data_IF_124580826928
#
_entry.id   IF_124580826928
#
_cell.length_a   1.000
_cell.length_b   1.000
_cell.length_c   1.000
_cell.angle_alpha   90.00
_cell.angle_beta   90.00
_cell.angle_gamma   90.00
#
_symmetry.space_group_name_H-M   'P 1'
#
loop_
_entity.id
_entity.type
_entity.pdbx_description
1 polymer ?
#
# COMPACT_ATOMS: atom_id res chain seq x y z
N UNK A 1 -42.97 0.16 10.64
CA UNK A 1 -42.13 0.99 11.49
C UNK A 1 -40.34 0.18 11.71
N UNK A 2 -39.94 1.80 11.21
CA UNK A 2 -38.58 1.48 10.82
C UNK A 2 -37.54 1.72 12.26
N UNK A 3 -37.11 0.53 12.56
CA UNK A 3 -35.74 0.86 13.41
C UNK A 3 -34.48 0.95 13.34
N UNK A 4 -34.38 2.46 13.26
CA UNK A 4 -33.10 3.32 13.30
C UNK A 4 -32.04 2.40 13.86
N UNK A 5 -30.82 1.62 13.76
CA UNK A 5 -29.50 1.07 14.60
C UNK A 5 -28.52 2.35 14.56
N UNK A 6 -29.21 3.15 16.01
CA UNK A 6 -27.25 4.11 15.44
C UNK A 6 -26.00 3.79 16.22
N UNK A 7 -25.64 4.04 14.87
CA UNK A 7 -23.98 3.90 15.09
C UNK A 7 -23.14 4.78 16.33
N UNK A 8 -22.89 4.44 17.14
CA UNK A 8 -22.11 5.16 18.42
C UNK A 8 -20.97 5.09 18.31
N UNK A 9 -20.64 6.12 17.54
CA UNK A 9 -19.19 6.63 17.30
C UNK A 9 -18.37 6.85 18.67
N UNK A 10 -17.01 6.32 18.27
CA UNK A 10 -16.22 7.06 19.48
C UNK A 10 -16.18 8.45 19.74
N UNK A 11 -16.66 9.04 20.89
CA UNK A 11 -16.74 10.45 21.45
C UNK A 11 -15.57 10.51 22.04
N UNK A 12 -14.73 11.40 21.16
CA UNK A 12 -13.52 11.66 21.97
C UNK A 12 -13.81 12.99 22.76
N UNK A 13 -13.57 13.19 24.04
CA UNK A 13 -13.63 14.41 24.97
C UNK A 13 -13.03 15.06 25.19
N UNK A 14 -12.71 16.12 24.02
CA UNK A 14 -11.78 17.07 24.73
C UNK A 14 -12.06 18.18 25.66
N UNK A 15 -11.27 17.94 26.30
CA UNK A 15 -11.16 18.96 27.39
C UNK A 15 -10.21 19.70 27.78
N UNK A 16 -10.60 20.80 27.38
CA UNK A 16 -9.38 22.21 27.52
C UNK A 16 -9.26 22.61 28.89
N UNK A 17 -7.93 22.56 29.12
CA UNK A 17 -7.75 22.74 30.35
C UNK A 17 -5.91 23.54 30.31
N UNK A 18 -6.20 25.04 30.38
CA UNK A 18 -4.77 25.79 30.42
C UNK A 18 -3.73 25.86 30.88
N UNK A 19 -2.68 25.20 30.36
CA UNK A 19 -1.40 25.25 31.03
C UNK A 19 -0.84 25.85 32.19
N UNK A 20 -0.01 24.55 32.92
CA UNK A 20 1.39 24.79 33.42
C UNK A 20 2.44 23.94 33.16
N UNK A 21 3.63 23.74 32.86
CA UNK A 21 4.87 23.21 32.26
C UNK A 21 5.09 21.74 33.19
N UNK A 22 4.08 21.05 33.28
CA UNK A 22 4.78 19.48 34.11
C UNK A 22 4.71 18.89 33.21
N UNK A 23 6.16 18.27 32.98
CA UNK A 23 6.63 17.10 32.34
C UNK A 23 5.25 15.81 32.24
N UNK A 24 4.44 15.98 31.74
CA UNK A 24 3.56 14.98 31.26
C UNK A 24 3.72 13.24 30.76
N UNK A 25 4.10 12.62 31.73
CA UNK A 25 4.15 11.34 31.23
C UNK A 25 3.20 10.73 30.56
N UNK A 26 3.63 10.20 28.96
CA UNK A 26 2.41 10.18 28.26
C UNK A 26 1.22 9.22 29.14
N UNK A 27 0.15 9.24 28.57
CA UNK A 27 -0.84 8.64 29.15
C UNK A 27 -1.67 7.46 28.16
N UNK A 28 -0.59 6.40 28.64
CA UNK A 28 -1.01 5.42 28.15
C UNK A 28 -2.81 5.39 28.27
N UNK A 29 -3.31 5.39 26.72
CA UNK A 29 -4.33 5.63 26.23
C UNK A 29 -5.09 3.82 26.54
N UNK A 30 -5.08 3.16 27.58
CA UNK A 30 -5.63 1.91 27.74
C UNK A 30 -5.26 0.82 26.71
N UNK A 31 -4.71 1.17 25.77
CA UNK A 31 -4.02 0.04 24.37
C UNK A 31 -2.95 -0.97 25.32
N UNK A 32 -3.08 -1.98 25.69
CA UNK A 32 -2.08 -3.31 25.92
C UNK A 32 -0.53 -2.57 24.83
N UNK A 33 0.31 -2.85 26.24
CA UNK A 33 1.91 -3.09 25.54
C UNK A 33 1.71 -3.75 24.17
N UNK A 34 2.83 -3.14 23.04
CA UNK A 34 3.30 -3.83 21.84
C UNK A 34 3.55 -5.46 22.37
N UNK A 35 3.58 -7.12 21.99
CA UNK A 35 4.01 -8.00 22.02
C UNK A 35 4.99 -8.48 21.20
N UNK A 36 5.58 -7.60 20.20
CA UNK A 36 6.65 -7.91 19.68
C UNK A 36 8.19 -6.87 20.03
N UNK A 37 8.95 -7.23 20.39
CA UNK A 37 10.00 -6.05 20.33
C UNK A 37 10.81 -6.25 19.29
N UNK A 38 11.34 -4.90 18.57
CA UNK A 38 11.72 -4.40 17.23
C UNK A 38 10.75 -4.92 16.10
N UNK A 39 9.58 -4.36 16.36
CA UNK A 39 9.00 -4.89 14.98
C UNK A 39 8.74 -3.48 13.84
N UNK A 40 9.61 -3.04 14.52
CA UNK A 40 10.05 -2.06 13.10
C UNK A 40 11.69 -2.08 12.51
N UNK A 41 12.25 -3.29 13.05
CA UNK A 41 13.46 -3.65 12.37
C UNK A 41 14.82 -3.47 12.86
N UNK A 42 14.78 -2.04 13.66
CA UNK A 42 15.71 -0.91 13.91
C UNK A 42 16.72 -1.60 14.53
N UNK A 43 16.66 -2.51 15.57
CA UNK A 43 17.19 -2.71 16.38
C UNK A 43 17.79 -3.90 15.60
N UNK A 44 19.95 -3.74 15.60
CA UNK A 44 20.53 -4.41 14.87
C UNK A 44 21.57 -5.36 15.52
N UNK A 45 21.97 -6.49 15.57
CA UNK A 45 23.70 -6.37 15.73
C UNK A 45 24.38 -5.74 14.82
N UNK A 46 24.77 -5.97 13.84
CA UNK A 46 25.65 -5.71 12.87
C UNK A 46 24.54 -4.70 11.46
N UNK A 47 25.59 -3.69 10.55
CA UNK A 47 25.27 -3.57 9.75
C UNK A 47 25.11 -4.80 8.44
N UNK A 48 24.07 -4.63 7.74
CA UNK A 48 23.81 -5.99 6.88
C UNK A 48 25.03 -5.66 5.76
N UNK A 49 25.33 -6.80 5.20
CA UNK A 49 26.52 -6.06 3.84
C UNK A 49 26.03 -6.48 2.79
N UNK A 50 24.80 -7.93 3.04
CA UNK A 50 24.33 -8.39 1.56
C UNK A 50 23.19 -8.72 1.53
N UNK A 51 22.06 -8.64 0.68
CA UNK A 51 20.67 -9.48 1.00
C UNK A 51 20.71 -10.72 0.92
N UNK A 52 21.45 -11.54 0.86
CA UNK A 52 21.40 -13.19 1.50
C UNK A 52 21.92 -13.33 2.47
N UNK A 53 21.58 -13.23 3.37
CA UNK A 53 22.06 -13.77 5.20
C UNK A 53 21.24 -14.83 5.27
N UNK A 54 22.20 -16.10 4.95
CA UNK A 54 22.30 -17.23 5.00
C UNK A 54 21.40 -17.96 6.77
N UNK A 55 21.21 -16.40 8.10
CA UNK A 55 20.36 -16.15 9.00
C UNK A 55 20.12 -15.08 9.14
N UNK A 56 18.88 -15.11 9.80
CA UNK A 56 18.80 -13.64 9.78
C UNK A 56 18.78 -12.83 10.82
N UNK A 57 20.65 -12.93 11.64
CA UNK A 57 20.86 -12.88 12.30
C UNK A 57 21.62 -11.33 12.67
N UNK A 58 20.92 -10.38 11.76
CA UNK A 58 21.59 -8.79 11.83
C UNK A 58 20.03 -8.22 12.67
N UNK A 59 18.97 -8.84 12.60
CA UNK A 59 18.09 -7.70 12.88
C UNK A 59 17.75 -8.81 14.72
N UNK A 60 17.82 -8.04 15.09
CA UNK A 60 17.51 -8.56 17.04
C UNK A 60 16.35 -8.62 16.94
N UNK A 61 16.24 -10.39 17.90
CA UNK A 61 14.79 -10.98 18.00
C UNK A 61 13.81 -11.45 16.71
N UNK A 62 14.38 -11.46 16.00
CA UNK A 62 14.16 -12.17 14.49
C UNK A 62 14.95 -13.56 13.99
N UNK A 63 14.10 -14.20 13.44
CA UNK A 63 14.96 -15.45 12.74
C UNK A 63 13.96 -16.02 11.70
N UNK A 64 14.66 -17.23 11.11
CA UNK A 64 14.11 -17.55 9.62
C UNK A 64 13.45 -18.60 10.30
N UNK A 65 12.50 -19.23 9.74
CA UNK A 65 11.99 -20.54 9.93
C UNK A 65 11.79 -21.81 9.29
N UNK A 66 12.76 -21.73 7.77
CA UNK A 66 13.02 -22.58 7.11
C UNK A 66 14.38 -22.39 6.35
N UNK A 67 14.92 -22.78 5.69
CA UNK A 67 16.04 -22.78 5.08
C UNK A 67 15.86 -21.54 3.94
N UNK A 68 14.98 -20.67 3.74
CA UNK A 68 14.90 -19.47 3.07
C UNK A 68 15.15 -18.19 3.49
N UNK A 69 16.03 -17.39 3.05
CA UNK A 69 16.70 -16.13 3.35
C UNK A 69 16.18 -14.88 3.46
N UNK A 70 15.06 -14.77 4.20
CA UNK A 70 14.79 -13.23 4.61
C UNK A 70 15.44 -12.24 4.67
N UNK A 71 15.41 -11.29 4.00
CA UNK A 71 16.37 -10.08 3.92
C UNK A 71 16.56 -9.26 5.00
N UNK A 72 17.32 -8.81 5.42
CA UNK A 72 17.21 -7.38 6.28
C UNK A 72 17.65 -5.90 5.58
N UNK A 73 17.31 -5.00 5.61
CA UNK A 73 17.95 -3.67 4.79
C UNK A 73 17.48 -2.61 5.63
N UNK A 74 18.80 -1.49 5.95
CA UNK A 74 19.14 -0.51 6.42
C UNK A 74 19.89 0.38 6.03
N UNK A 75 20.07 1.46 6.30
CA UNK A 75 20.38 2.81 5.71
C UNK A 75 21.83 2.76 6.38
N UNK A 76 22.36 2.12 7.18
CA UNK A 76 23.61 1.63 7.52
C UNK A 76 24.26 0.87 6.08
N UNK A 77 23.94 0.31 5.18
CA UNK A 77 24.29 -0.59 4.46
C UNK A 77 24.67 0.13 3.50
N UNK A 78 26.07 0.76 2.75
CA UNK A 78 26.41 1.66 1.86
C UNK A 78 27.16 0.74 0.58
N UNK A 79 26.37 -0.63 0.48
CA UNK A 79 27.11 -1.64 -0.41
C UNK A 79 26.19 -1.40 -1.53
N UNK A 80 24.59 -0.81 -1.72
CA UNK A 80 23.72 -0.81 -2.58
C UNK A 80 22.92 -2.11 -2.77
N UNK A 81 23.31 -3.46 -1.59
CA UNK A 81 22.69 -4.30 -1.98
C UNK A 81 21.42 -4.55 -0.51
N UNK A 82 21.86 -4.10 0.23
CA UNK A 82 21.03 -4.16 1.44
C UNK A 82 20.78 -2.73 2.05
N UNK A 83 20.45 -1.62 1.63
CA UNK A 83 20.48 -0.59 1.73
C UNK A 83 18.92 -0.12 1.68
N UNK A 84 18.58 1.25 2.31
CA UNK A 84 17.50 2.15 2.36
C UNK A 84 17.94 3.60 1.90
N UNK A 85 16.90 3.90 1.13
CA UNK A 85 16.10 3.62 0.29
C UNK A 85 16.38 2.26 -1.33
N UNK A 86 17.56 2.49 -1.29
CA UNK A 86 18.00 1.29 -2.65
C UNK A 86 18.92 0.17 -2.02
N UNK A 87 18.08 -0.55 -2.81
CA UNK A 87 18.81 -1.48 -2.38
C UNK A 87 18.79 -2.69 -3.87
N UNK A 88 18.93 -4.60 -3.23
CA UNK A 88 18.67 -5.14 -5.05
C UNK A 88 17.52 -5.47 -5.49
N UNK A 89 16.54 -5.17 -4.73
CA UNK A 89 14.85 -5.26 -5.37
C UNK A 89 14.17 -3.99 -5.55
N UNK A 90 14.67 -3.05 -5.25
CA UNK A 90 14.49 -1.74 -5.53
C UNK A 90 14.81 -0.69 -4.86
N UNK A 91 13.88 0.25 -4.78
CA UNK A 91 13.96 1.77 -4.02
C UNK A 91 12.88 1.82 -3.60
N UNK A 92 12.46 1.79 -1.70
CA UNK A 92 11.75 2.12 -0.62
C UNK A 92 12.36 2.41 0.25
N UNK A 93 11.89 3.66 0.39
CA UNK A 93 11.73 4.56 2.04
C UNK A 93 11.29 3.87 3.00
N UNK A 94 12.46 3.65 4.06
CA UNK A 94 11.38 2.89 5.58
C UNK A 94 10.01 3.58 5.81
N UNK A 95 9.33 3.01 6.33
CA UNK A 95 7.82 3.33 6.88
C UNK A 95 8.80 4.19 8.24
N UNK A 96 9.06 3.71 9.31
CA UNK A 96 9.90 3.87 10.43
C UNK A 96 10.74 3.93 10.40
N UNK A 97 11.97 4.94 10.52
CA UNK A 97 13.07 4.97 11.05
C UNK A 97 13.74 4.48 9.91
N UNK A 98 15.00 3.82 9.88
CA UNK A 98 16.02 3.49 8.86
C UNK A 98 16.08 2.01 7.91
N UNK A 99 15.39 1.15 8.86
CA UNK A 99 15.13 -0.59 8.25
C UNK A 99 14.13 -0.82 7.92
N UNK A 100 14.02 -2.11 7.40
CA UNK A 100 13.21 -2.91 7.05
C UNK A 100 13.41 -4.26 6.83
N UNK A 101 12.05 -5.25 6.95
CA UNK A 101 12.52 -6.67 6.22
C UNK A 101 12.27 -6.65 4.65
N UNK A 102 12.30 -7.89 3.78
CA UNK A 102 11.95 -8.81 2.99
C UNK A 102 12.19 -9.77 3.21
N UNK A 103 11.17 -10.57 2.35
CA UNK A 103 10.64 -11.74 1.77
C UNK A 103 9.95 -12.32 0.57
N UNK A 104 10.40 -13.41 0.13
CA UNK A 104 9.87 -14.06 -1.40
C UNK A 104 8.74 -14.98 -0.38
N UNK A 105 7.79 -14.43 -1.23
CA UNK A 105 6.25 -14.91 -0.59
C UNK A 105 6.01 -16.13 -1.62
N UNK A 106 6.46 -15.97 -2.59
CA UNK A 106 6.21 -17.25 -4.16
C UNK A 106 7.50 -16.85 -4.97
N UNK A 107 7.72 -18.07 -5.90
CA UNK A 107 8.80 -17.90 -7.05
C UNK A 107 7.71 -19.03 -7.80
N UNK A 108 8.27 -18.54 -9.13
CA UNK A 108 7.66 -19.48 -10.65
C UNK A 108 8.08 -19.97 -10.54
N UNK A 109 10.03 -20.20 -10.59
CA UNK A 109 10.61 -21.45 -10.67
C UNK A 109 10.65 -22.64 -9.58
N UNK A 110 10.22 -21.79 -8.66
CA UNK A 110 10.38 -22.66 -7.19
C UNK A 110 9.29 -22.89 -6.26
N UNK A 111 7.76 -23.19 -6.99
CA UNK A 111 6.42 -22.77 -6.62
C UNK A 111 6.66 -23.35 -4.97
N UNK A 112 7.18 -24.15 -4.47
CA UNK A 112 7.11 -24.49 -3.02
C UNK A 112 8.11 -23.67 -2.34
N UNK A 113 9.11 -22.92 -3.24
CA UNK A 113 9.75 -22.02 -2.35
C UNK A 113 9.10 -21.05 -1.42
N UNK A 114 9.03 -20.84 0.11
CA UNK A 114 9.01 -19.79 0.47
C UNK A 114 10.30 -19.22 1.80
N UNK A 115 9.99 -18.01 2.13
CA UNK A 115 10.25 -17.28 3.04
C UNK A 115 9.81 -16.58 4.33
N UNK A 116 10.20 -16.49 5.77
CA UNK A 116 9.35 -16.71 6.94
C UNK A 116 10.15 -16.26 7.67
N UNK A 117 9.66 -14.55 7.99
CA UNK A 117 10.30 -14.15 9.45
C UNK A 117 9.50 -14.57 10.96
N UNK A 118 10.26 -14.70 12.01
CA UNK A 118 9.85 -15.41 13.01
C UNK A 118 10.36 -14.90 14.10
N UNK A 119 9.63 -14.75 15.05
CA UNK A 119 9.81 -14.25 16.74
C UNK A 119 8.88 -14.30 17.77
N UNK A 120 9.73 -14.41 18.67
CA UNK A 120 9.14 -14.65 20.05
C UNK A 120 7.89 -13.63 20.74
N UNK A 121 7.08 -13.83 21.01
CA UNK A 121 6.33 -13.14 22.03
C UNK A 121 6.60 -12.70 23.20
N UNK A 122 6.65 -11.56 23.76
CA UNK A 122 7.31 -10.80 24.86
C UNK A 122 6.59 -11.52 26.08
N UNK A 123 5.18 -12.37 25.86
CA UNK A 123 4.91 -13.06 26.94
C UNK A 123 3.61 -13.92 25.78
N UNK A 124 3.06 -15.28 26.84
CA UNK A 124 2.35 -16.30 26.36
C UNK A 124 0.93 -15.35 26.17
N UNK A 125 0.06 -15.99 25.38
CA UNK A 125 -1.12 -15.08 24.95
C UNK A 125 -2.22 -16.21 25.32
N UNK A 126 -3.08 -15.80 26.44
CA UNK A 126 -4.45 -16.29 27.24
C UNK A 126 -5.21 -16.67 26.29
N UNK A 127 -5.92 -17.67 27.04
CA UNK A 127 -7.44 -18.66 26.11
C UNK A 127 -8.67 -17.02 26.03
N UNK A 128 -9.09 -16.96 24.90
CA UNK A 128 -9.79 -15.62 24.34
C UNK A 128 -9.74 -14.49 24.87
N UNK A 129 -8.63 -14.78 24.79
CA UNK A 129 -7.73 -13.12 24.29
C UNK A 129 -7.86 -12.41 23.68
N UNK A 130 -8.32 -11.21 22.81
CA UNK A 130 -8.39 -10.63 21.72
C UNK A 130 -6.79 -10.23 21.48
N UNK A 131 -6.31 -9.99 20.18
CA UNK A 131 -5.12 -9.57 19.88
C UNK A 131 -5.41 -9.06 18.21
N UNK A 132 -5.03 -7.74 18.37
CA UNK A 132 -4.83 -6.67 17.27
C UNK A 132 -3.51 -7.06 16.80
N UNK A 133 -3.16 -7.65 15.14
CA UNK A 133 -2.01 -7.33 14.77
C UNK A 133 -2.37 -6.19 13.30
N UNK A 134 -1.23 -5.57 13.03
CA UNK A 134 -0.74 -4.57 12.74
C UNK A 134 0.04 -4.82 11.80
N UNK A 135 0.59 -4.46 10.25
CA UNK A 135 1.50 -4.60 9.83
C UNK A 135 1.72 -3.71 8.29
N UNK A 136 2.94 -3.44 7.94
CA UNK A 136 2.61 -2.80 6.79
C UNK A 136 3.79 -3.65 5.39
N UNK A 137 3.57 -3.12 4.20
CA UNK A 137 4.14 -4.20 3.35
C UNK A 137 4.05 -3.56 2.17
N UNK A 138 4.95 -3.61 1.32
CA UNK A 138 5.41 -2.75 0.04
C UNK A 138 6.21 -4.01 -0.81
N UNK A 139 5.49 -3.51 -2.10
CA UNK A 139 6.16 -4.73 -3.55
C UNK A 139 7.06 -4.33 -3.66
N UNK A 140 8.27 -5.22 -3.61
CA UNK A 140 9.04 -4.51 -4.52
C UNK A 140 9.36 -4.40 -5.85
N UNK A 141 10.19 -3.70 -6.22
CA UNK A 141 9.88 -3.02 -7.65
C UNK A 141 10.29 -4.01 -8.67
N UNK A 142 11.79 -5.09 -8.75
CA UNK A 142 11.82 -6.23 -8.99
C UNK A 142 11.24 -7.20 -9.05
N UNK A 143 10.01 -7.58 -8.60
CA UNK A 143 9.15 -8.44 -8.56
C UNK A 143 8.06 -8.55 -9.67
N UNK A 144 8.49 -9.61 -10.78
CA UNK A 144 7.51 -9.61 -12.06
C UNK A 144 5.85 -10.18 -11.39
N UNK A 145 6.05 -11.05 -10.20
CA UNK A 145 4.75 -11.31 -9.64
C UNK A 145 4.17 -11.02 -8.50
N UNK A 146 2.78 -10.79 -8.55
CA UNK A 146 2.43 -10.68 -7.13
C UNK A 146 1.66 -11.59 -6.74
N UNK A 147 1.16 -11.90 -5.28
CA UNK A 147 0.21 -12.58 -4.60
C UNK A 147 -0.45 -12.13 -3.51
N UNK A 148 -1.69 -12.79 -3.22
CA UNK A 148 -2.34 -12.69 -2.26
C UNK A 148 -1.84 -13.29 -0.78
N UNK A 149 -0.80 -13.96 -1.08
CA UNK A 149 -0.67 -15.56 0.17
C UNK A 149 0.73 -14.62 1.15
N UNK A 150 -0.16 -13.49 2.00
CA UNK A 150 0.48 -13.52 3.17
C UNK A 150 -0.14 -13.69 4.62
N UNK A 151 0.53 -13.79 5.75
CA UNK A 151 -0.17 -14.30 6.94
C UNK A 151 0.65 -14.54 8.15
N UNK A 152 0.36 -14.37 9.20
CA UNK A 152 0.91 -14.07 10.34
C UNK A 152 0.69 -15.37 11.29
N UNK A 153 0.81 -16.40 11.36
CA UNK A 153 0.99 -17.79 12.57
C UNK A 153 1.55 -17.80 13.67
N UNK A 154 0.90 -17.77 14.44
CA UNK A 154 0.63 -17.65 15.97
C UNK A 154 0.68 -18.86 16.30
N UNK A 155 1.98 -19.40 17.36
CA UNK A 155 1.66 -20.71 18.04
C UNK A 155 2.71 -20.75 19.34
N UNK A 156 2.44 -21.91 20.16
CA UNK A 156 2.98 -22.55 20.81
C UNK A 156 4.35 -22.84 21.00
N UNK A 157 4.83 -23.10 19.88
CA UNK A 157 5.90 -23.45 19.60
C UNK A 157 6.22 -22.88 18.17
N UNK A 158 8.05 -22.38 18.16
CA UNK A 158 8.45 -21.79 16.69
C UNK A 158 8.15 -23.08 15.88
N UNK A 159 7.76 -23.35 15.05
CA UNK A 159 7.44 -24.05 13.92
C UNK A 159 8.86 -23.96 12.81
N UNK A 160 9.09 -25.01 12.48
CA UNK A 160 10.18 -25.29 11.86
C UNK A 160 9.83 -25.63 10.09
N UNK A 161 10.03 -25.70 8.91
CA UNK A 161 9.91 -26.67 8.13
C UNK A 161 11.56 -27.38 7.59
N UNK A 162 11.81 -28.42 6.84
CA UNK A 162 12.67 -28.61 6.28
C UNK A 162 13.24 -27.98 5.00
N UNK A 163 14.56 -27.95 4.77
CA UNK A 163 14.92 -27.09 3.16
C UNK A 163 14.31 -25.68 3.18
N UNK A 164 13.93 -25.57 2.40
CA UNK A 164 13.51 -23.77 1.42
C UNK A 164 11.57 -24.40 1.55
N UNK A 165 11.34 -25.34 2.01
CA UNK A 165 10.05 -25.30 1.84
C UNK A 165 8.91 -24.74 2.55
N UNK A 166 7.47 -25.08 2.47
CA UNK A 166 6.41 -24.34 3.34
C UNK A 166 6.28 -25.18 4.47
N UNK A 167 5.89 -23.77 5.37
CA UNK A 167 5.35 -24.71 6.56
C UNK A 167 4.58 -24.68 6.61
N UNK A 168 3.27 -26.02 7.06
CA UNK A 168 2.13 -26.46 6.84
C UNK A 168 1.27 -25.60 8.26
N UNK A 169 0.43 -25.09 8.24
CA UNK A 169 -0.13 -24.48 9.35
C UNK A 169 -1.67 -23.29 8.91
N UNK A 170 -2.58 -23.15 9.13
CA UNK A 170 -3.62 -22.06 9.36
C UNK A 170 -3.00 -20.80 10.16
N UNK A 171 -2.71 -19.73 9.32
CA UNK A 171 -2.19 -18.12 10.37
C UNK A 171 -3.93 -18.00 10.71
N UNK A 172 -3.72 -17.49 11.82
CA UNK A 172 -5.10 -17.19 12.41
C UNK A 172 -5.52 -15.23 11.61
N UNK A 173 -4.44 -14.65 11.24
CA UNK A 173 -4.48 -13.54 10.51
C UNK A 173 -3.78 -13.69 8.91
N UNK A 174 -4.65 -13.30 8.01
CA UNK A 174 -4.05 -13.44 6.54
C UNK A 174 -4.70 -12.71 5.50
N UNK A 175 -3.73 -12.18 4.64
CA UNK A 175 -4.28 -11.32 3.99
C UNK A 175 -5.29 -11.81 2.71
N UNK A 176 -6.19 -10.62 2.34
CA UNK A 176 -7.41 -11.49 2.16
C UNK A 176 -7.84 -12.37 0.75
N UNK A 177 -8.14 -13.12 0.71
CA UNK A 177 -8.53 -14.00 -0.82
C UNK A 177 -8.50 -12.62 -2.14
N UNK A 178 -7.27 -12.75 -3.11
CA UNK A 178 -7.52 -12.07 -3.89
C UNK A 178 -6.70 -10.90 -4.21
N UNK A 179 -6.61 -10.58 -2.95
CA UNK A 179 -5.91 -9.09 -2.20
C UNK A 179 -4.56 -9.08 -2.78
N UNK A 180 -4.38 -9.06 -3.85
CA UNK A 180 -2.73 -9.14 -4.58
C UNK A 180 -2.01 -7.75 -3.85
N UNK A 181 -1.15 -8.35 -3.20
CA UNK A 181 -0.04 -7.17 -2.75
C UNK A 181 0.80 -6.71 -3.93
N UNK A 182 0.15 -5.54 -4.45
CA UNK A 182 0.89 -4.95 -5.85
C UNK A 182 1.62 -3.93 -5.63
N UNK A 183 0.84 -2.83 -4.44
CA UNK A 183 2.02 -1.68 -4.42
C UNK A 183 3.44 -1.28 -4.20
N UNK A 184 4.41 -1.08 -4.58
CA UNK A 184 5.60 -1.40 -4.74
C UNK A 184 5.63 0.22 -4.68
N UNK A 185 4.89 1.57 -4.35
CA UNK A 185 5.26 2.94 -4.69
C UNK A 185 5.05 3.26 -2.71
N UNK A 186 3.94 2.58 -2.08
CA UNK A 186 3.68 3.03 -0.92
C UNK A 186 3.46 1.91 0.04
N UNK A 187 3.85 1.95 1.50
CA UNK A 187 3.44 1.03 2.27
C UNK A 187 1.97 0.81 2.56
N UNK A 188 1.20 -0.24 2.02
CA UNK A 188 0.18 -0.73 2.61
C UNK A 188 0.02 -1.40 3.89
N UNK A 189 -0.47 -0.47 4.97
CA UNK A 189 -1.19 -1.07 6.21
C UNK A 189 -2.20 -2.17 5.99
N UNK A 190 -1.76 -3.21 6.54
CA UNK A 190 -2.67 -4.53 6.66
C UNK A 190 -3.35 -4.60 8.03
N UNK A 191 -3.99 -4.71 8.60
CA UNK A 191 -4.57 -5.46 10.16
C UNK A 191 -5.47 -5.92 10.13
N UNK A 192 -6.01 -6.89 11.45
CA UNK A 192 -6.91 -8.01 11.92
C UNK A 192 -6.41 -7.98 13.27
N UNK A 193 -7.98 -9.11 13.92
CA UNK A 193 -7.84 -8.88 15.03
C UNK A 193 -8.45 -10.79 14.70
N UNK A 194 -7.84 -11.58 15.61
CA UNK A 194 -8.51 -12.95 16.36
C UNK A 194 -8.21 -12.99 17.68
N UNK A 195 -9.04 -14.02 18.30
CA UNK A 195 -9.24 -14.65 19.74
C UNK A 195 -8.23 -15.88 19.78
N UNK A 196 -7.06 -15.19 21.05
CA UNK A 196 -5.86 -16.38 21.03
C UNK A 196 -6.92 -17.91 21.33
N UNK A 197 -6.23 -18.92 21.12
CA UNK A 197 -6.48 -20.06 21.89
C UNK A 197 -5.65 -20.32 23.28
N UNK A 198 -5.18 -19.60 23.37
CA UNK A 198 -4.52 -19.74 24.69
C UNK A 198 -3.01 -20.69 24.46
N UNK A 199 -1.84 -20.31 25.12
CA UNK A 199 -0.33 -20.76 25.07
C UNK A 199 0.51 -20.55 23.64
N UNK A 200 -0.09 -19.25 22.52
CA UNK A 200 0.92 -18.84 21.91
C UNK A 200 2.13 -18.25 22.33
N UNK A 201 3.04 -18.39 21.44
CA UNK A 201 4.43 -17.81 22.31
C UNK A 201 5.52 -17.18 21.18
N UNK A 202 4.97 -17.46 19.87
CA UNK A 202 5.80 -16.98 18.54
C UNK A 202 4.61 -16.78 17.73
N UNK A 203 5.28 -16.01 16.42
CA UNK A 203 4.31 -15.31 15.52
C UNK A 203 5.66 -15.77 14.94
N UNK A 204 4.91 -16.23 13.58
CA UNK A 204 6.02 -16.63 12.04
C UNK A 204 4.94 -15.93 10.93
N UNK A 205 5.64 -15.05 10.27
CA UNK A 205 4.98 -14.34 8.53
C UNK A 205 5.50 -14.89 8.00
N UNK A 206 4.92 -14.80 6.80
CA UNK A 206 4.82 -15.46 5.03
C UNK A 206 4.20 -15.88 4.47
N UNK A 207 3.75 -16.78 3.83
CA UNK A 207 3.34 -17.37 3.06
C UNK A 207 2.61 -18.68 2.93
N UNK A 208 1.77 -19.34 3.41
CA UNK A 208 1.05 -20.53 3.92
C UNK A 208 0.52 -20.81 3.10
N UNK A 209 0.03 -20.54 2.16
CA UNK A 209 -0.90 -21.30 1.17
C UNK A 209 -0.24 -21.88 0.42
N UNK A 210 -0.81 -23.19 -0.08
CA UNK A 210 -0.36 -24.11 -1.22
C UNK A 210 -0.36 -23.45 -2.48
N UNK A 211 0.33 -24.29 -3.51
CA UNK A 211 0.62 -23.62 -4.53
C UNK A 211 -0.73 -23.42 -5.39
N UNK A 212 -1.82 -24.10 -5.04
CA UNK A 212 -3.42 -24.18 -5.68
C UNK A 212 -4.02 -23.41 -5.30
N UNK A 213 -3.67 -23.10 -3.67
CA UNK A 213 -4.65 -21.80 -3.61
C UNK A 213 -4.52 -20.78 -3.56
N UNK A 214 -3.08 -20.62 -3.76
CA UNK A 214 -2.72 -18.73 -4.31
C UNK A 214 -3.09 -18.83 -5.65
N UNK A 215 -3.65 -16.88 -5.52
CA UNK A 215 -3.35 -16.03 -6.70
C UNK A 215 -2.57 -15.48 -6.61
N UNK A 216 -1.89 -15.86 -8.05
CA UNK A 216 -0.61 -14.98 -8.68
C UNK A 216 -1.13 -14.25 -9.64
N UNK A 217 -0.86 -13.33 -9.99
CA UNK A 217 -0.70 -12.39 -11.26
C UNK A 217 0.88 -11.75 -11.51
N UNK A 218 1.19 -11.58 -13.00
CA UNK A 218 2.30 -10.83 -13.34
C UNK A 218 1.81 -9.87 -13.41
N UNK A 219 2.70 -9.07 -13.28
CA UNK A 219 3.03 -7.53 -13.64
C UNK A 219 3.21 -6.84 -14.69
N UNK A 220 2.56 -6.23 -15.26
CA UNK A 220 2.48 -5.75 -16.60
C UNK A 220 3.96 -4.50 -16.65
N UNK A 221 3.72 -3.49 -15.55
CA UNK A 221 4.95 -3.09 -15.43
C UNK A 221 6.08 -3.27 -14.96
N UNK A 222 6.75 -4.37 -14.86
CA UNK A 222 7.79 -5.18 -14.10
C UNK A 222 9.41 -5.03 -15.16
N UNK A 223 9.83 -4.57 -14.60
CA UNK A 223 11.17 -4.11 -15.59
C UNK A 223 11.46 -5.23 -16.22
N UNK A 224 12.32 -4.75 -17.44
CA UNK A 224 13.19 -6.02 -17.74
C UNK A 224 14.25 -6.67 -17.27
N UNK A 225 13.93 -7.97 -17.35
CA UNK A 225 14.80 -8.79 -16.70
C UNK A 225 14.35 -9.04 -15.13
N UNK A 226 13.37 -8.62 -14.52
CA UNK A 226 12.74 -9.09 -13.27
C UNK A 226 12.57 -10.01 -12.88
N UNK A 227 13.07 -10.27 -11.54
CA UNK A 227 13.29 -11.69 -11.06
C UNK A 227 11.74 -12.68 -10.91
N UNK A 228 11.23 -13.42 -11.42
CA UNK A 228 9.72 -14.62 -11.11
C UNK A 228 9.66 -14.71 -10.11
N UNK A 229 9.57 -14.00 -8.67
CA UNK A 229 9.20 -13.65 -7.60
C UNK A 229 8.15 -12.97 -7.32
N UNK A 230 7.26 -13.00 -5.98
CA UNK A 230 6.73 -12.14 -5.33
C UNK A 230 7.36 -11.87 -4.00
N UNK A 231 8.01 -10.73 -4.34
CA UNK A 231 8.94 -10.15 -3.48
C UNK A 231 7.94 -8.75 -2.43
N UNK A 232 7.68 -8.61 -0.93
CA UNK A 232 7.51 -7.76 -0.28
C UNK A 232 8.52 -7.05 0.64
N UNK A 233 7.96 -6.37 0.66
CA UNK A 233 9.11 -5.48 2.30
C UNK A 233 8.10 -5.40 3.48
N UNK A 234 8.32 -5.70 4.69
CA UNK A 234 7.91 -5.68 5.92
C UNK A 234 8.20 -4.75 6.68
N UNK A 235 7.42 -3.98 7.26
CA UNK A 235 7.58 -2.82 8.23
C UNK A 235 6.75 -2.42 9.22
N UNK A 236 7.09 -2.38 10.73
CA UNK A 236 6.50 -1.65 11.72
C UNK A 236 5.21 -2.75 11.92
N UNK A 237 5.65 -4.56 12.74
CA UNK A 237 5.11 -5.34 12.77
C UNK A 237 4.67 -4.46 14.01
N UNK A 238 3.47 -5.15 14.57
CA UNK A 238 2.55 -4.71 15.76
C UNK A 238 1.70 -6.14 16.20
N UNK A 239 1.71 -6.34 17.63
CA UNK A 239 0.94 -7.17 18.04
C UNK A 239 0.56 -7.08 19.21
N UNK A 240 -1.01 -6.53 19.38
CA UNK A 240 -1.24 -6.04 21.13
C UNK A 240 -2.82 -6.78 21.31
N UNK A 241 -2.87 -6.80 22.54
CA UNK A 241 -3.95 -7.40 23.18
C UNK A 241 -4.97 -5.99 23.56
N UNK A 242 -6.16 -6.17 22.52
CA UNK A 242 -7.07 -5.44 23.28
C UNK A 242 -8.62 -6.06 23.60
N UNK A 243 -9.54 -4.93 24.57
CA UNK A 243 -10.35 -5.73 25.43
C UNK A 243 -11.73 -5.95 24.31
N UNK A 244 -11.40 -5.89 22.52
CA UNK A 244 -12.30 -6.16 22.16
C UNK A 244 -11.93 -5.94 20.77
N UNK A 245 -12.89 -6.54 19.62
CA UNK A 245 -12.35 -6.64 18.05
C UNK A 245 -12.14 -5.11 17.60
N UNK A 246 -13.52 -4.19 18.16
CA UNK A 246 -13.56 -3.03 17.70
C UNK A 246 -12.64 -2.21 17.86
N UNK A 247 -11.97 -2.29 19.14
CA UNK A 247 -10.57 -1.43 19.51
C UNK A 247 -9.28 -1.43 18.72
N UNK A 248 -9.18 -2.72 17.99
CA UNK A 248 -8.12 -2.92 16.67
C UNK A 248 -8.73 -1.90 15.53
N UNK A 249 -9.96 -1.65 14.85
CA UNK A 249 -10.41 -0.60 14.65
C UNK A 249 -10.33 0.62 14.90
N UNK A 250 -10.23 0.79 16.02
CA UNK A 250 -10.36 2.20 16.70
C UNK A 250 -8.96 2.50 16.60
N UNK A 251 -8.09 1.86 16.88
CA UNK A 251 -6.52 2.14 16.98
C UNK A 251 -6.28 2.48 15.56
N UNK A 252 -6.79 1.66 14.37
CA UNK A 252 -6.34 2.37 12.85
C UNK A 252 -6.29 3.59 12.48
N UNK A 253 -7.63 4.14 13.28
CA UNK A 253 -7.86 5.57 13.17
C UNK A 253 -7.42 6.06 13.89
N UNK A 254 -7.11 6.09 14.94
CA UNK A 254 -6.40 6.62 15.76
C UNK A 254 -4.22 7.24 15.52
N UNK A 255 -3.80 6.06 15.17
CA UNK A 255 -2.81 5.70 13.94
C UNK A 255 -2.27 6.83 13.18
N UNK A 256 -3.85 6.54 12.00
CA UNK A 256 -3.86 7.36 10.90
C UNK A 256 -3.61 8.53 11.31
N UNK A 257 -4.09 9.07 12.49
CA UNK A 257 -3.93 10.58 12.81
C UNK A 257 -2.73 11.18 13.86
N UNK A 258 -1.75 10.08 14.26
CA UNK A 258 -0.88 10.35 15.23
C UNK A 258 0.66 9.94 14.04
N UNK A 259 0.59 9.26 13.05
CA UNK A 259 2.06 9.05 12.38
C UNK A 259 2.05 10.81 11.66
N UNK A 260 2.85 11.34 12.53
CA UNK A 260 2.91 13.00 11.84
C UNK A 260 3.22 12.86 10.43
N UNK A 261 2.23 13.16 9.46
CA UNK A 261 2.58 13.35 8.12
C UNK A 261 3.91 13.36 7.71
N UNK A 262 4.43 11.73 6.82
CA UNK A 262 5.34 12.40 6.26
C UNK A 262 4.91 13.60 5.43
N UNK A 263 5.48 14.06 4.50
CA UNK A 263 5.30 15.86 4.47
C UNK A 263 4.37 15.50 2.64
N UNK A 264 3.81 14.88 2.52
CA UNK A 264 2.22 14.24 2.27
C UNK A 264 1.46 15.04 2.69
N UNK A 265 0.81 16.19 2.57
CA UNK A 265 -0.68 16.50 2.82
C UNK A 265 -1.66 15.44 2.29
N UNK A 266 -2.21 14.79 3.39
CA UNK A 266 -3.39 14.23 2.72
C UNK A 266 -4.50 15.08 1.85
N UNK A 267 -4.02 14.67 0.32
CA UNK A 267 -5.15 15.61 -0.13
C UNK A 267 -6.41 15.40 0.08
N UNK A 268 -7.09 16.34 0.92
CA UNK A 268 -8.40 15.68 0.70
C UNK A 268 -9.22 15.82 -0.55
N UNK A 269 -10.49 14.94 -1.06
CA UNK A 269 -10.51 15.03 -2.24
C UNK A 269 -11.51 16.51 -2.30
N UNK A 270 -11.55 17.10 -1.44
CA UNK A 270 -12.56 18.54 -1.77
C UNK A 270 -11.74 19.81 -2.19
N UNK A 271 -10.13 19.37 -2.16
CA UNK A 271 -9.24 20.41 -2.89
C UNK A 271 -8.54 20.14 -3.64
N UNK A 272 -8.70 19.07 -4.49
CA UNK A 272 -7.65 19.01 -5.74
C UNK A 272 -8.50 18.88 -6.99
N UNK A 273 -8.73 19.87 -7.32
CA UNK A 273 -9.01 20.48 -8.69
C UNK A 273 -8.12 20.62 -9.55
N UNK A 274 -7.61 19.91 -10.42
CA UNK A 274 -7.29 20.45 -12.01
C UNK A 274 -8.43 21.13 -12.84
N UNK A 275 -7.74 22.15 -13.28
CA UNK A 275 -8.32 22.70 -14.60
C UNK A 275 -8.60 21.52 -15.61
N UNK A 276 -9.49 21.89 -16.26
CA UNK A 276 -9.56 20.90 -17.78
C UNK A 276 -8.94 21.26 -19.04
N UNK A 277 -8.62 20.77 -19.35
CA UNK A 277 -7.22 20.76 -20.81
C UNK A 277 -8.74 20.83 -21.40
N UNK A 278 -8.66 22.05 -22.18
CA UNK A 278 -9.63 22.36 -23.40
C UNK A 278 -9.18 22.25 -24.70
N UNK A 279 -9.77 21.80 -25.91
CA UNK A 279 -9.12 21.12 -26.90
C UNK A 279 -9.93 22.39 -28.42
N UNK A 280 -9.67 22.29 -29.48
CA UNK A 280 -9.94 23.34 -30.30
C UNK A 280 -11.15 22.04 -31.35
N UNK A 281 -11.98 22.54 -31.79
CA UNK A 281 -13.03 22.27 -32.57
C UNK A 281 -12.42 20.88 -33.69
N UNK A 282 -12.51 20.09 -33.45
CA UNK A 282 -12.24 18.60 -34.28
C UNK A 282 -10.47 18.27 -33.76
N UNK A 283 -10.38 18.83 -32.58
CA UNK A 283 -9.03 18.50 -32.54
C UNK A 283 -8.54 17.76 -31.48
N UNK A 284 -7.51 16.93 -31.21
CA UNK A 284 -6.83 16.36 -30.13
C UNK A 284 -5.79 17.05 -30.29
N UNK A 285 -4.52 17.55 -30.65
CA UNK A 285 -3.39 18.27 -30.33
C UNK A 285 -3.81 19.52 -29.02
N UNK A 286 -2.84 19.15 -28.08
CA UNK A 286 -2.42 19.90 -27.64
C UNK A 286 -2.04 21.18 -27.50
N UNK A 287 -2.47 22.37 -26.92
CA UNK A 287 -2.11 23.75 -27.25
C UNK A 287 -1.00 24.10 -26.35
N UNK A 288 -0.27 25.05 -26.68
CA UNK A 288 0.75 25.36 -25.42
C UNK A 288 0.04 25.54 -24.30
N UNK A 289 -1.32 26.26 -23.99
CA UNK A 289 -1.71 26.17 -22.15
C UNK A 289 -1.66 24.98 -21.82
N UNK A 290 -2.70 23.85 -22.63
CA UNK A 290 -2.75 22.99 -22.69
C UNK A 290 -1.08 22.42 -21.86
N UNK A 291 -0.22 21.92 -22.49
CA UNK A 291 0.96 21.79 -22.24
C UNK A 291 1.50 21.84 -21.05
N UNK A 292 1.62 23.64 -20.71
CA UNK A 292 1.75 23.70 -19.62
C UNK A 292 1.16 23.73 -17.97
N UNK A 293 -0.47 23.82 -18.61
CA UNK A 293 -1.39 23.03 -17.41
C UNK A 293 -0.94 21.55 -17.06
N UNK A 294 -0.73 20.60 -17.67
CA UNK A 294 -0.04 19.43 -18.05
C UNK A 294 0.99 19.25 -17.00
N UNK A 295 2.12 20.38 -17.13
CA UNK A 295 3.86 20.65 -16.78
C UNK A 295 3.20 20.75 -14.78
N UNK A 296 2.19 21.58 -14.59
CA UNK A 296 2.03 21.09 -13.16
C UNK A 296 1.72 20.10 -12.60
N UNK A 297 0.39 19.99 -13.38
CA UNK A 297 -0.16 17.96 -13.23
C UNK A 297 0.94 17.23 -12.89
N UNK A 298 1.94 17.14 -14.01
CA UNK A 298 2.91 16.12 -14.17
C UNK A 298 3.82 15.95 -12.69
N UNK A 299 4.31 17.57 -13.00
CA UNK A 299 5.13 18.11 -10.92
C UNK A 299 4.33 17.47 -9.87
N UNK A 300 3.61 17.66 -9.74
CA UNK A 300 2.50 17.61 -8.75
C UNK A 300 2.37 15.89 -8.57
N UNK A 301 1.99 15.03 -9.94
CA UNK A 301 2.11 13.64 -9.45
C UNK A 301 3.77 12.95 -9.15
N UNK A 302 4.38 13.99 -9.93
CA UNK A 302 5.91 13.14 -9.69
C UNK A 302 6.58 13.33 -8.18
N UNK A 303 5.51 14.89 -7.59
CA UNK A 303 6.16 14.66 -6.07
C UNK A 303 5.08 13.84 -4.98
N UNK A 304 4.02 13.87 -5.94
CA UNK A 304 3.11 12.79 -5.25
C UNK A 304 2.57 11.54 -5.40
N UNK A 305 3.91 10.03 -5.57
CA UNK A 305 3.63 9.29 -5.87
C UNK A 305 2.15 8.57 -6.37
N UNK A 306 1.27 8.76 -5.00
CA UNK A 306 0.19 8.00 -4.55
C UNK A 306 -0.78 8.46 -5.33
N UNK A 307 -0.63 9.78 -6.27
CA UNK A 307 -1.97 10.05 -7.28
C UNK A 307 -2.07 9.53 -8.12
N UNK A 308 -3.36 8.97 -7.83
CA UNK A 308 -3.73 7.81 -8.82
C UNK A 308 -4.78 8.83 -9.95
N UNK A 309 -4.80 8.92 -11.39
CA UNK A 309 -6.21 9.85 -11.47
C UNK A 309 -6.42 8.97 -12.59
N UNK A 310 -7.97 9.18 -13.20
CA UNK A 310 -9.04 9.28 -14.23
C UNK A 310 -8.96 10.33 -15.26
N UNK A 311 -8.67 10.09 -16.53
CA UNK A 311 -8.43 10.81 -17.48
C UNK A 311 -9.58 10.58 -18.54
N UNK A 312 -10.56 11.82 -18.37
CA UNK A 312 -12.00 11.57 -18.77
C UNK A 312 -12.33 12.74 -19.89
N UNK A 313 -12.26 11.86 -21.29
CA UNK A 313 -12.51 12.53 -22.56
C UNK A 313 -13.31 13.08 -22.77
N UNK A 314 -13.57 13.98 -23.28
CA UNK A 314 -15.21 14.77 -24.12
C UNK A 314 -15.15 15.14 -25.09
N UNK A 315 -16.49 15.01 -25.61
CA UNK A 315 -16.86 16.38 -26.82
C UNK A 315 -17.62 17.02 -26.72
N UNK A 316 -17.72 18.05 -27.65
CA UNK A 316 -18.93 18.70 -27.67
C UNK A 316 -20.18 17.89 -28.05
N UNK A 317 -21.62 18.89 -28.81
CA UNK A 317 -22.10 17.23 -29.46
C UNK A 317 -22.35 17.67 -30.95
N UNK A 318 -21.54 17.93 -31.66
CA UNK A 318 -21.11 18.25 -33.43
C UNK A 318 -20.68 17.09 -33.93
N UNK A 319 -21.31 16.46 -34.66
CA UNK A 319 -20.84 15.23 -35.05
C UNK A 319 -21.74 14.06 -34.89
N UNK A 320 -21.38 12.99 -35.20
CA UNK A 320 -21.95 11.02 -34.90
C UNK A 320 -21.54 10.74 -33.58
N UNK A 321 -22.55 10.25 -33.03
CA UNK A 321 -21.81 9.18 -31.55
C UNK A 321 -20.40 8.37 -31.86
N UNK A 322 -20.71 7.73 -32.86
CA UNK A 322 -19.30 7.13 -32.98
C UNK A 322 -18.02 8.21 -33.17
N UNK A 323 -18.15 9.04 -33.98
CA UNK A 323 -17.04 10.22 -34.00
C UNK A 323 -16.77 10.67 -32.99
N UNK A 324 -17.66 10.77 -31.99
CA UNK A 324 -17.26 11.64 -30.56
C UNK A 324 -16.76 10.76 -29.84
N UNK A 325 -16.86 9.72 -29.86
CA UNK A 325 -16.52 8.76 -28.80
C UNK A 325 -15.20 8.15 -29.39
N UNK A 326 -14.86 8.34 -30.72
CA UNK A 326 -13.40 8.45 -31.02
C UNK A 326 -12.78 9.43 -30.45
N UNK A 327 -12.77 10.72 -30.84
CA UNK A 327 -12.50 11.82 -30.87
C UNK A 327 -12.01 12.08 -29.04
N UNK A 328 -13.19 11.61 -28.18
CA UNK A 328 -13.00 11.89 -26.66
C UNK A 328 -11.45 11.06 -26.47
N UNK A 329 -11.36 9.67 -26.87
CA UNK A 329 -10.43 8.86 -26.81
C UNK A 329 -9.25 9.01 -27.35
N UNK A 330 -9.15 10.18 -28.06
CA UNK A 330 -7.70 10.66 -29.00
C UNK A 330 -7.43 11.63 -27.91
N UNK A 331 -8.56 12.61 -27.55
CA UNK A 331 -8.19 13.47 -26.48
C UNK A 331 -7.47 12.99 -25.09
N UNK A 332 -8.15 12.16 -24.54
CA UNK A 332 -7.73 11.43 -23.36
C UNK A 332 -6.24 10.83 -23.70
N UNK A 333 -6.24 10.25 -24.59
CA UNK A 333 -4.36 9.56 -25.45
C UNK A 333 -3.62 10.63 -25.21
N UNK A 334 -4.04 11.82 -25.68
CA UNK A 334 -2.88 12.55 -26.00
C UNK A 334 -2.36 13.51 -24.44
N UNK A 335 -3.38 14.04 -23.98
CA UNK A 335 -2.98 13.98 -22.28
C UNK A 335 -2.12 12.83 -21.81
N UNK A 336 -2.80 11.17 -21.71
CA UNK A 336 -1.83 10.42 -21.14
C UNK A 336 -0.50 10.20 -21.50
N UNK A 337 -0.01 10.71 -22.89
CA UNK A 337 1.00 10.45 -23.47
C UNK A 337 1.69 11.70 -23.14
N UNK A 338 1.27 12.97 -22.85
CA UNK A 338 2.31 14.07 -22.67
C UNK A 338 2.93 13.88 -20.97
N UNK A 339 1.48 13.74 -20.18
CA UNK A 339 2.04 13.00 -18.72
C UNK A 339 3.22 12.41 -18.92
N UNK A 340 3.21 11.04 -19.67
CA UNK A 340 4.06 10.10 -19.66
C UNK A 340 5.44 10.46 -20.11
N UNK A 341 5.44 11.19 -20.69
CA UNK A 341 6.69 12.20 -21.66
C UNK A 341 7.38 12.75 -20.53
N UNK A 342 6.59 13.46 -19.49
CA UNK A 342 6.67 14.18 -18.37
C UNK A 342 7.68 13.38 -16.90
N UNK A 343 7.27 12.25 -17.42
CA UNK A 343 8.27 11.03 -16.36
C UNK A 343 7.00 10.42 -15.46
N UNK A 344 5.46 10.68 -15.52
CA UNK A 344 4.46 10.11 -15.24
C UNK A 344 4.08 8.57 -15.34
N UNK A 345 4.26 7.64 -14.34
CA UNK A 345 3.99 6.55 -14.67
C UNK A 345 2.40 5.87 -15.56
N UNK A 346 2.60 5.15 -16.22
CA UNK A 346 1.32 4.78 -17.48
C UNK A 346 -0.21 4.60 -16.36
N UNK A 347 0.70 3.55 -15.49
CA UNK A 347 0.09 2.59 -14.39
C UNK A 347 -0.71 3.60 -13.48
N UNK A 348 -0.51 4.75 -13.29
CA UNK A 348 -1.36 6.01 -12.78
C UNK A 348 -2.39 7.11 -12.96
N UNK A 349 -2.12 6.14 -14.32
CA UNK A 349 -3.44 7.19 -15.51
C UNK A 349 -4.56 5.89 -16.17
N UNK A 350 -5.61 6.33 -15.26
CA UNK A 350 -6.79 5.80 -16.13
C UNK A 350 -7.43 6.11 -16.70
N UNK A 351 -8.07 5.80 -18.29
CA UNK A 351 -8.13 6.45 -19.56
C UNK A 351 -10.31 6.16 -19.18
N UNK A 352 -10.79 6.82 -19.31
CA UNK A 352 -11.95 7.04 -19.77
C UNK A 352 -12.86 8.32 -20.49
N UNK A 353 -13.65 7.61 -21.64
CA UNK A 353 -14.31 8.57 -22.65
C UNK A 353 -15.48 8.62 -22.96
N UNK A 354 -16.29 9.39 -23.16
CA UNK A 354 -17.68 9.70 -22.94
C UNK A 354 -18.09 10.46 -23.78
N UNK A 355 -17.02 10.75 -24.77
CA UNK A 355 -17.66 11.40 -26.66
C UNK A 355 -18.82 12.53 -25.95
N UNK A 356 -19.90 12.74 -26.81
CA UNK A 356 -20.59 14.18 -26.18
C UNK A 356 -21.84 13.59 -24.96
N UNK A 357 -21.85 12.62 -24.47
CA UNK A 357 -22.82 12.26 -23.12
C UNK A 357 -22.43 12.96 -21.62
N UNK A 358 -21.82 13.65 -21.49
CA UNK A 358 -21.24 14.19 -20.30
C UNK A 358 -20.98 15.90 -20.41
N UNK A 359 -21.92 16.96 -21.10
CA UNK A 359 -21.65 17.67 -21.01
C UNK A 359 -21.59 18.63 -19.66
N UNK A 360 -21.08 19.46 -19.92
CA UNK A 360 -20.92 20.54 -18.73
C UNK A 360 -21.34 22.26 -18.83
N UNK A 361 -21.08 22.61 -20.17
CA UNK A 361 -21.31 23.45 -21.33
C UNK A 361 -22.80 23.14 -21.62
N UNK A 362 -23.54 24.58 -22.03
CA UNK A 362 -24.74 24.13 -22.74
C UNK A 362 -24.24 24.28 -24.69
N UNK A 363 -24.79 23.17 -25.34
CA UNK A 363 -24.17 22.96 -26.45
C UNK A 363 -24.41 23.49 -27.53
N UNK A 364 -25.84 24.71 -26.77
CA UNK A 364 -26.51 25.15 -27.97
C UNK A 364 -25.50 26.86 -28.53
N UNK A 365 -24.89 26.89 -27.35
CA UNK A 365 -24.01 27.83 -27.56
C UNK A 365 -22.38 28.05 -27.74
N UNK A 366 -21.67 28.74 -28.27
CA UNK A 366 -20.12 28.52 -28.60
C UNK A 366 -19.32 28.37 -27.52
N UNK A 367 -19.55 28.46 -26.77
CA UNK A 367 -18.82 29.19 -25.20
C UNK A 367 -19.18 27.88 -24.56
N UNK A 368 -20.19 26.98 -24.72
CA UNK A 368 -20.46 25.96 -24.06
C UNK A 368 -20.34 24.66 -24.79
N UNK A 369 -20.23 24.79 -25.98
CA UNK A 369 -19.43 23.86 -26.57
C UNK A 369 -18.02 24.09 -26.35
N UNK A 370 -17.43 24.62 -26.16
CA UNK A 370 -16.02 24.97 -25.99
C UNK A 370 -15.35 24.63 -24.46
N UNK A 371 -16.64 24.51 -23.35
CA UNK A 371 -16.57 24.06 -22.44
C UNK A 371 -16.15 22.10 -22.35
N UNK A 372 -17.39 21.62 -23.57
CA UNK A 372 -18.06 20.27 -23.79
C UNK A 372 -16.16 19.97 -24.14
N UNK A 373 -15.43 20.43 -24.97
CA UNK A 373 -13.92 20.30 -25.65
C UNK A 373 -13.05 19.89 -24.56
N UNK A 374 -13.43 18.86 -23.72
CA UNK A 374 -12.51 19.24 -23.35
C UNK A 374 -11.75 17.56 -22.70
N UNK A 375 -10.72 17.81 -21.64
CA UNK A 375 -10.41 16.16 -20.86
C UNK A 375 -10.16 16.95 -18.98
N UNK A 376 -11.18 15.92 -18.23
CA UNK A 376 -11.07 16.42 -17.05
C UNK A 376 -10.31 15.39 -16.49
N UNK A 377 -10.05 15.44 -15.08
CA UNK A 377 -9.07 14.54 -14.03
C UNK A 377 -9.97 14.53 -13.12
N UNK A 378 -10.01 13.17 -12.72
CA UNK A 378 -10.56 12.96 -11.54
C UNK A 378 -9.83 12.25 -10.42
N UNK A 379 -9.53 12.11 -9.23
CA UNK A 379 -8.89 11.76 -8.43
C UNK A 379 -9.72 10.54 -7.94
N UNK A 380 -9.26 9.16 -8.49
CA UNK A 380 -9.30 8.26 -8.26
C UNK A 380 -9.26 7.71 -6.65
N UNK A 381 -9.85 7.47 -5.86
CA UNK A 381 -9.49 6.96 -4.24
C UNK A 381 -8.72 6.11 -3.93
N UNK A 382 -8.57 5.30 -4.89
CA UNK A 382 -7.76 3.72 -4.99
C UNK A 382 -6.58 3.45 -4.90
N UNK A 383 -5.82 4.55 -5.27
CA UNK A 383 -4.60 4.12 -4.85
C UNK A 383 -4.07 2.81 -3.66
N UNK A 384 -5.31 3.15 -2.66
CA UNK A 384 -5.87 1.87 -1.94
C UNK A 384 -6.89 1.43 -2.05
N UNK A 385 -6.78 0.54 -2.88
CA UNK A 385 -7.91 -0.91 -2.70
C UNK A 385 -8.82 -1.23 -1.48
N UNK A 386 -9.49 -0.51 -1.07
CA UNK A 386 -10.43 -1.04 0.11
C UNK A 386 -11.43 -1.81 -0.72
N UNK A 387 -11.54 -3.20 -0.39
CA UNK A 387 -11.96 -3.92 -1.10
C UNK A 387 -13.27 -3.58 -0.77
N UNK A 388 -14.30 -3.44 -1.28
CA UNK A 388 -15.39 -3.51 -1.78
C UNK A 388 -16.01 -4.57 -0.91
N UNK A 389 -17.06 -4.70 -0.29
CA UNK A 389 -17.43 -5.66 0.74
C UNK A 389 -18.16 -7.10 -0.60
#
# INVERSE_FOLDING_TARGET
MAGHSSLRGCTAVVLIVVAWPTVLFGQNLGFGTDLISNGSFEERSWCPGDYTQSQLKTIVGWNQANAGTPDHFDACSTGGKAGVPDNMFGSQPALDGKAYAGLVLYSQSKPFYREYLQTSLLRTLKKGEWICVEWWVCAADEGRVITDGLGLYFTPTAPKAVGEGMLTGIPQVSNPDLHLLSDRWSWTRLSDVFQAEGGEQFVTIGNFKAPQELHVMERNDAPAGASNWAYVYLDDVRVRSVSSPEQCSCLNHSIEATVTDPPWQVYQREHVRWDAILFDFDAHELTPEATAALDILANEMLVNRYLVIEVNGHTDFIGSESYNLQLSEKRAESVMLALREKGVDPNRLKLEWHGSQMPTGDNSTTKGREQNRRVEFELLEHAYLPVSN
#
